data_IF_255267614841
#
_entry.id   IF_255267614841
#
_cell.length_a   1.000
_cell.length_b   1.000
_cell.length_c   1.000
_cell.angle_alpha   90.00
_cell.angle_beta   90.00
_cell.angle_gamma   90.00
#
_symmetry.space_group_name_H-M   'P 1'
#
loop_
_entity.id
_entity.type
_entity.pdbx_description
1 polymer ?
#
# COMPACT_ATOMS: atom_id res chain seq x y z
N UNK A 1 69.82 -12.07 21.33
CA UNK A 1 69.27 -11.98 22.99
C UNK A 1 67.36 -11.96 22.82
N UNK A 2 66.86 -13.56 23.10
CA UNK A 2 66.20 -13.66 23.67
C UNK A 2 64.52 -12.74 23.76
N UNK A 3 64.02 -13.18 23.56
CA UNK A 3 62.77 -14.59 23.89
C UNK A 3 61.43 -14.68 23.38
N UNK A 4 60.87 -15.51 23.66
CA UNK A 4 59.45 -16.20 22.97
C UNK A 4 58.50 -15.72 23.81
N UNK A 5 57.06 -15.83 23.54
CA UNK A 5 56.20 -16.72 23.78
C UNK A 5 54.94 -17.29 22.90
N UNK A 6 54.62 -18.24 22.74
CA UNK A 6 52.91 -19.06 22.32
C UNK A 6 52.23 -18.31 22.72
N UNK A 7 51.15 -18.04 22.05
CA UNK A 7 49.77 -18.23 22.36
C UNK A 7 48.66 -18.73 21.44
N UNK A 8 48.16 -20.01 21.05
CA UNK A 8 47.53 -20.66 20.48
C UNK A 8 46.05 -20.07 21.82
N UNK A 9 44.96 -19.11 20.53
CA UNK A 9 44.22 -19.44 21.69
C UNK A 9 43.00 -19.37 20.74
N UNK A 10 41.98 -20.80 20.82
CA UNK A 10 41.13 -20.94 20.06
C UNK A 10 40.26 -20.67 20.86
N UNK A 11 39.36 -19.26 20.60
CA UNK A 11 38.03 -18.92 20.97
C UNK A 11 36.58 -19.78 20.64
N UNK A 12 36.44 -20.63 21.14
CA UNK A 12 35.62 -21.31 21.26
C UNK A 12 33.86 -20.55 20.97
N UNK A 13 33.86 -20.19 20.31
CA UNK A 13 31.84 -19.55 20.31
C UNK A 13 31.18 -20.51 21.34
N UNK A 14 30.82 -20.94 22.18
CA UNK A 14 29.88 -21.47 22.97
C UNK A 14 28.66 -20.43 21.82
N UNK A 15 28.11 -20.99 21.10
CA UNK A 15 26.75 -21.03 20.66
C UNK A 15 25.43 -21.11 22.40
N UNK A 16 25.64 -20.14 22.51
CA UNK A 16 24.37 -20.57 24.13
C UNK A 16 23.17 -20.30 22.89
N UNK A 17 22.51 -21.54 23.25
CA UNK A 17 21.01 -21.37 22.03
C UNK A 17 20.39 -20.49 23.22
N UNK A 18 19.62 -19.99 22.38
CA UNK A 18 18.21 -18.63 22.67
C UNK A 18 17.75 -19.36 22.98
N UNK A 19 17.19 -19.18 24.48
CA UNK A 19 15.93 -19.94 24.88
C UNK A 19 14.73 -19.67 23.69
N UNK A 20 14.43 -20.43 23.26
CA UNK A 20 13.41 -20.95 22.16
C UNK A 20 12.10 -20.31 23.13
N UNK A 21 11.82 -19.82 24.19
CA UNK A 21 10.78 -19.31 24.76
C UNK A 21 10.16 -17.81 24.67
N UNK A 22 10.89 -16.87 23.93
CA UNK A 22 10.42 -15.88 23.41
C UNK A 22 9.93 -15.65 21.98
N UNK A 23 9.51 -16.99 21.37
CA UNK A 23 8.95 -17.02 19.91
C UNK A 23 7.39 -17.28 19.90
N UNK A 24 7.28 -16.00 18.89
CA UNK A 24 6.06 -15.97 18.88
C UNK A 24 5.24 -17.56 18.36
N UNK A 25 3.90 -18.01 19.14
CA UNK A 25 3.22 -19.40 18.49
C UNK A 25 3.13 -18.78 17.19
N UNK A 26 2.58 -19.98 16.24
CA UNK A 26 1.93 -20.16 14.95
C UNK A 26 0.51 -19.15 15.21
N UNK A 27 0.06 -20.22 16.40
CA UNK A 27 -1.22 -19.67 16.93
C UNK A 27 -1.77 -18.34 17.55
N UNK A 28 -0.92 -17.77 18.13
CA UNK A 28 -0.84 -16.36 18.22
C UNK A 28 -0.73 -15.65 17.25
N UNK A 29 0.12 -16.15 16.41
CA UNK A 29 0.03 -15.05 15.30
C UNK A 29 -1.18 -15.11 14.46
N UNK A 30 -1.53 -16.37 14.43
CA UNK A 30 -3.14 -16.61 13.61
C UNK A 30 -4.15 -15.46 14.54
N UNK A 31 -4.03 -15.50 15.85
CA UNK A 31 -5.01 -14.87 16.24
C UNK A 31 -5.05 -13.49 16.28
N UNK A 32 -3.39 -12.74 16.74
CA UNK A 32 -2.72 -11.36 16.47
C UNK A 32 -3.86 -10.73 15.18
N UNK A 33 -3.63 -11.74 14.01
CA UNK A 33 -3.75 -11.09 12.39
C UNK A 33 -5.62 -11.21 12.20
N UNK A 34 -6.58 -11.91 13.41
CA UNK A 34 -7.73 -11.87 13.40
C UNK A 34 -8.16 -10.44 14.50
N UNK A 35 -7.74 -10.43 15.26
CA UNK A 35 -8.05 -9.25 16.27
C UNK A 35 -7.48 -7.85 15.74
N UNK A 36 -5.95 -8.07 14.80
CA UNK A 36 -5.43 -6.51 14.57
C UNK A 36 -6.31 -5.73 13.31
N UNK A 37 -6.84 -4.68 13.13
CA UNK A 37 -7.42 -4.29 12.68
C UNK A 37 -6.34 -2.84 11.96
N UNK A 38 -6.29 -3.39 10.57
CA UNK A 38 -5.26 -2.04 10.07
C UNK A 38 -6.02 -0.88 9.58
N UNK A 39 -5.71 0.15 9.86
CA UNK A 39 -6.41 1.79 10.03
C UNK A 39 -5.43 2.55 9.07
N UNK A 40 -6.09 3.39 8.32
CA UNK A 40 -5.27 4.57 7.71
C UNK A 40 -5.08 5.35 8.76
N UNK A 41 -3.57 5.77 8.87
CA UNK A 41 -3.61 7.39 9.40
C UNK A 41 -3.30 8.46 8.84
N UNK A 42 -3.58 8.26 7.19
CA UNK A 42 -3.28 9.60 6.43
C UNK A 42 -2.24 9.92 5.70
N UNK A 43 -1.45 10.51 5.01
CA UNK A 43 -0.44 10.61 4.83
C UNK A 43 -0.10 11.78 5.11
N UNK A 44 1.66 11.30 6.02
CA UNK A 44 1.96 13.12 6.86
C UNK A 44 3.00 14.04 5.26
N UNK A 45 3.01 13.35 4.61
CA UNK A 45 4.17 14.36 3.67
C UNK A 45 4.45 14.40 2.64
N UNK A 46 3.45 13.60 1.25
CA UNK A 46 2.32 13.86 0.55
C UNK A 46 1.19 13.34 -0.13
N UNK A 47 0.04 13.62 -0.21
CA UNK A 47 -1.15 12.56 -0.90
C UNK A 47 -0.20 12.03 -2.16
N UNK A 48 -0.83 10.71 -3.10
CA UNK A 48 -0.95 10.37 -4.22
C UNK A 48 -1.02 11.97 -5.20
N UNK A 49 -0.77 11.44 -6.66
CA UNK A 49 -1.39 12.64 -7.59
C UNK A 49 -2.98 12.32 -8.38
N UNK A 50 -3.93 12.96 -8.58
CA UNK A 50 -4.67 12.70 -8.64
C UNK A 50 -4.84 13.23 -9.90
N UNK A 51 -5.02 11.54 -11.30
CA UNK A 51 -4.56 12.67 -12.92
C UNK A 51 -6.25 13.28 -13.43
N UNK A 52 -7.12 12.59 -12.65
CA UNK A 52 -8.36 12.62 -13.38
C UNK A 52 -10.13 12.18 -12.38
N UNK A 53 -10.86 13.06 -12.29
CA UNK A 53 -12.18 12.96 -11.54
C UNK A 53 -12.85 13.05 -12.22
N UNK A 54 -14.04 11.71 -11.81
CA UNK A 54 -15.67 11.36 -12.84
C UNK A 54 -16.75 11.63 -11.72
N UNK A 55 -17.53 12.30 -11.96
CA UNK A 55 -18.73 12.61 -11.02
C UNK A 55 -19.89 12.04 -11.99
N UNK A 56 -21.22 10.86 -11.07
CA UNK A 56 -22.06 10.45 -11.27
C UNK A 56 -23.17 11.79 -11.23
N UNK A 57 -23.43 12.58 -12.81
CA UNK A 57 -24.48 13.55 -12.44
C UNK A 57 -25.61 12.78 -12.06
N UNK A 58 -26.37 12.03 -11.99
CA UNK A 58 -27.56 11.64 -11.21
C UNK A 58 -27.31 11.30 -9.38
N UNK A 59 -26.11 11.34 -9.57
CA UNK A 59 -25.77 11.49 -7.90
C UNK A 59 -24.43 11.85 -7.35
N UNK A 60 -24.22 13.16 -7.34
CA UNK A 60 -22.84 13.66 -7.29
C UNK A 60 -22.55 13.25 -5.48
N UNK A 61 -22.83 12.85 -4.89
CA UNK A 61 -22.62 11.67 -3.62
C UNK A 61 -21.27 10.56 -4.20
N UNK A 62 -21.32 10.42 -5.11
CA UNK A 62 -20.68 9.25 -5.75
C UNK A 62 -19.95 9.77 -6.91
N UNK A 63 -18.98 9.74 -6.88
CA UNK A 63 -17.52 10.31 -7.58
C UNK A 63 -16.49 9.00 -7.65
N UNK A 64 -15.64 9.00 -8.55
CA UNK A 64 -14.47 8.44 -9.02
C UNK A 64 -13.31 9.07 -9.30
N UNK A 65 -11.93 9.05 -8.67
CA UNK A 65 -10.87 9.34 -8.53
C UNK A 65 -9.79 8.30 -9.09
N UNK A 66 -9.24 8.98 -10.66
CA UNK A 66 -7.91 7.98 -11.43
C UNK A 66 -6.84 9.13 -10.29
N UNK A 67 -5.87 8.22 -9.87
CA UNK A 67 -4.75 8.54 -9.60
C UNK A 67 -3.67 8.19 -10.39
N UNK A 68 -2.35 8.81 -10.47
CA UNK A 68 -1.03 8.91 -11.61
C UNK A 68 -0.58 7.48 -10.85
N UNK A 69 -0.71 7.07 -9.80
CA UNK A 69 0.03 6.15 -8.96
C UNK A 69 -0.69 5.67 -8.02
N UNK A 70 -1.62 3.94 -7.88
CA UNK A 70 -2.99 4.12 -6.71
C UNK A 70 -3.93 3.51 -7.35
N UNK A 71 -4.17 3.47 -8.92
CA UNK A 71 -5.84 2.93 -10.07
C UNK A 71 -6.89 4.11 -9.36
N UNK A 72 -7.71 3.71 -9.44
CA UNK A 72 -9.10 4.22 -9.14
C UNK A 72 -9.97 3.85 -7.57
N UNK A 73 -10.55 5.17 -7.37
CA UNK A 73 -10.71 5.28 -6.12
C UNK A 73 -11.99 5.42 -6.36
N UNK A 74 -13.38 5.20 -5.38
CA UNK A 74 -14.49 5.36 -5.34
C UNK A 74 -14.74 6.11 -3.99
N UNK A 75 -15.99 6.84 -4.25
CA UNK A 75 -16.95 7.37 -2.89
C UNK A 75 -18.05 7.71 -3.20
N UNK A 76 -19.02 6.61 -1.93
CA UNK A 76 -20.58 7.26 -2.32
C UNK A 76 -20.84 7.90 -1.00
N UNK A 77 -20.20 8.88 -0.53
CA UNK A 77 -20.22 9.64 0.39
C UNK A 77 -19.69 11.43 0.24
N UNK A 78 -19.86 11.62 -0.57
CA UNK A 78 -19.20 12.98 -1.33
C UNK A 78 -17.83 13.64 -0.35
N UNK A 79 -16.84 12.30 -0.93
CA UNK A 79 -15.90 11.78 -0.53
C UNK A 79 -15.24 11.81 1.08
N UNK A 80 -16.24 11.43 1.60
CA UNK A 80 -15.96 11.59 3.09
C UNK A 80 -14.77 10.13 3.52
N UNK A 81 -15.08 8.99 2.58
CA UNK A 81 -14.61 8.22 2.48
C UNK A 81 -13.97 7.08 1.55
N UNK A 82 -13.20 6.84 0.94
CA UNK A 82 -13.04 6.43 -0.48
C UNK A 82 -12.49 4.49 -0.58
N UNK A 83 -12.90 4.03 -1.59
CA UNK A 83 -12.91 2.46 -1.82
C UNK A 83 -11.75 2.24 -2.91
N UNK A 84 -10.96 1.34 -2.96
CA UNK A 84 -9.88 1.27 -4.20
C UNK A 84 -10.55 0.16 -4.95
N UNK A 85 -10.77 0.50 -5.79
CA UNK A 85 -11.81 -0.61 -6.90
C UNK A 85 -10.41 -0.82 -8.12
N UNK A 86 -9.14 -0.70 -8.31
CA UNK A 86 -8.34 -0.75 -9.22
C UNK A 86 -7.32 -2.08 -8.60
N UNK A 87 -7.56 -2.99 -7.71
CA UNK A 87 -6.59 -3.49 -6.70
C UNK A 87 -6.03 -4.97 -7.37
N UNK A 88 -6.56 -5.18 -8.75
CA UNK A 88 -6.29 -6.53 -9.30
C UNK A 88 -5.72 -6.36 -10.98
N UNK A 89 -5.64 -5.50 -11.00
CA UNK A 89 -5.44 -4.91 -12.37
C UNK A 89 -3.53 -4.92 -12.53
N UNK A 90 -3.15 -4.92 -13.75
CA UNK A 90 -1.70 -5.12 -14.32
C UNK A 90 -1.09 -3.74 -14.09
N UNK A 91 -1.91 -2.80 -14.06
CA UNK A 91 -1.15 -1.17 -14.29
C UNK A 91 -1.98 -0.31 -13.21
N UNK A 92 -1.03 0.06 -12.11
CA UNK A 92 -1.80 0.99 -11.17
C UNK A 92 -1.84 2.61 -11.65
N UNK A 93 -1.75 3.14 -13.21
CA UNK A 93 -1.10 4.03 -13.63
C UNK A 93 -2.57 4.56 -14.66
N UNK A 94 -3.17 5.21 -13.81
CA UNK A 94 -4.54 6.54 -14.19
C UNK A 94 -4.10 7.64 -15.18
N UNK A 95 -4.57 7.89 -16.25
CA UNK A 95 -4.22 8.93 -17.00
C UNK A 95 -5.73 9.51 -17.30
N UNK A 96 -7.10 9.07 -17.03
CA UNK A 96 -8.33 9.61 -17.41
C UNK A 96 -9.26 8.37 -16.90
N UNK A 97 -10.81 9.06 -16.69
CA UNK A 97 -11.65 8.24 -15.88
C UNK A 97 -12.97 9.01 -15.91
N UNK A 98 -13.83 8.22 -16.66
CA UNK A 98 -15.22 8.61 -17.29
C UNK A 98 -16.21 8.08 -16.80
N UNK A 99 -17.64 8.73 -16.30
CA UNK A 99 -18.76 8.15 -16.27
C UNK A 99 -19.59 7.55 -17.52
N UNK A 100 -19.94 6.47 -17.80
CA UNK A 100 -20.97 6.28 -19.03
C UNK A 100 -22.31 6.99 -18.77
N UNK A 101 -22.97 7.99 -19.87
CA UNK A 101 -23.84 8.80 -19.44
C UNK A 101 -24.89 8.11 -19.17
N UNK A 102 -24.84 6.85 -20.10
CA UNK A 102 -26.61 5.90 -20.50
C UNK A 102 -26.60 4.85 -19.37
N UNK A 103 -25.58 4.88 -18.54
CA UNK A 103 -25.42 4.13 -17.38
C UNK A 103 -24.31 4.28 -16.46
N UNK A 104 -24.72 4.64 -14.83
CA UNK A 104 -23.45 5.15 -13.92
C UNK A 104 -22.75 4.18 -13.68
N UNK A 105 -23.05 2.88 -13.27
CA UNK A 105 -22.35 1.26 -13.32
C UNK A 105 -21.26 1.45 -14.12
N UNK A 106 -21.42 1.99 -15.13
CA UNK A 106 -20.11 1.67 -16.17
C UNK A 106 -19.26 2.68 -16.20
N UNK A 107 -17.94 2.67 -15.67
CA UNK A 107 -16.90 3.28 -15.95
C UNK A 107 -15.98 3.37 -17.10
N UNK A 108 -15.44 3.69 -17.51
CA UNK A 108 -14.76 3.94 -18.28
C UNK A 108 -13.00 4.41 -18.27
N UNK A 109 -12.10 3.96 -18.09
CA UNK A 109 -10.39 4.18 -17.91
C UNK A 109 -9.46 3.98 -18.88
N UNK A 110 -9.00 5.30 -19.01
CA UNK A 110 -7.62 5.07 -19.39
C UNK A 110 -6.16 5.11 -19.03
N UNK A 111 -5.47 4.41 -19.23
CA UNK A 111 -4.10 3.75 -18.50
C UNK A 111 -3.14 4.78 -18.65
N UNK A 112 -2.15 4.91 -18.19
CA UNK A 112 -0.87 5.66 -18.32
C UNK A 112 -0.71 7.21 -18.75
N UNK A 113 -0.69 7.46 -17.31
CA UNK A 113 -0.74 8.43 -16.97
C UNK A 113 0.30 9.75 -17.38
N UNK A 114 0.36 10.67 -18.31
CA UNK A 114 0.95 11.58 -18.99
C UNK A 114 1.62 12.44 -18.46
N UNK A 115 1.65 12.95 -17.39
CA UNK A 115 2.16 13.99 -16.66
C UNK A 115 3.32 14.14 -15.65
N UNK A 116 4.61 14.14 -16.71
CA UNK A 116 5.43 14.11 -16.03
C UNK A 116 5.86 15.41 -14.71
N UNK A 117 6.39 14.94 -13.68
CA UNK A 117 7.31 16.26 -12.82
C UNK A 117 7.49 17.33 -13.45
N UNK A 118 8.55 17.41 -14.24
CA UNK A 118 9.47 18.55 -14.63
C UNK A 118 9.06 18.72 -15.88
N UNK A 119 7.45 18.80 -16.76
CA UNK A 119 7.33 19.72 -17.64
C UNK A 119 7.13 21.09 -17.83
#
# INVERSE_FOLDING_TARGET
>A
MHCRWLFLGMVSVALAGIPASAQITSGELSTAKQVLKWREIGPTIMSGRISDIAVVESDPSTFYVGTATGGIWKTENAGTTFEPLFQGEKTSSIGDVTVSPSNPNVIWTGTGEPQNRQS
#
